data_IF_966473585715
#
_entry.id   IF_966473585715
#
_cell.length_a   1.000
_cell.length_b   1.000
_cell.length_c   1.000
_cell.angle_alpha   90.00
_cell.angle_beta   90.00
_cell.angle_gamma   90.00
#
_symmetry.space_group_name_H-M   'P 1'
#
loop_
_entity.id
_entity.type
_entity.pdbx_description
1 polymer ?
#
# COMPACT_ATOMS: atom_id res chain seq x y z
N UNK A 1 10.82 -10.96 16.79
CA UNK A 1 11.35 -10.35 18.12
C UNK A 1 10.70 -9.09 19.08
N UNK A 2 9.69 -8.48 17.91
CA UNK A 2 9.91 -6.98 18.71
C UNK A 2 8.61 -6.92 20.16
N UNK A 3 7.27 -8.07 19.79
CA UNK A 3 6.42 -8.32 20.17
C UNK A 3 7.14 -9.28 21.44
N UNK A 4 8.14 -10.05 21.57
CA UNK A 4 9.24 -10.54 22.69
C UNK A 4 9.46 -9.17 24.06
N UNK A 5 9.92 -7.86 23.35
CA UNK A 5 10.47 -7.44 23.68
C UNK A 5 9.25 -5.79 24.58
N UNK A 6 8.38 -6.01 23.75
CA UNK A 6 7.42 -5.29 24.17
C UNK A 6 6.67 -6.27 25.42
N UNK A 7 6.91 -7.43 25.54
CA UNK A 7 6.32 -8.53 26.49
C UNK A 7 7.10 -8.38 27.77
N UNK A 8 8.12 -8.30 27.67
CA UNK A 8 9.22 -8.51 28.80
C UNK A 8 9.61 -6.93 29.26
N UNK A 9 9.88 -5.58 28.56
CA UNK A 9 9.94 -4.69 29.26
C UNK A 9 8.85 -3.59 29.67
N UNK A 10 7.20 -3.91 29.68
CA UNK A 10 6.46 -3.13 29.91
C UNK A 10 6.02 -1.68 29.45
N UNK A 11 6.94 -0.74 28.51
CA UNK A 11 7.46 -0.31 27.97
C UNK A 11 7.03 0.12 26.62
N UNK A 12 6.37 -0.12 25.61
CA UNK A 12 6.02 0.25 23.89
C UNK A 12 7.61 1.32 23.79
N UNK A 13 8.57 0.53 23.86
CA UNK A 13 9.95 0.98 22.67
C UNK A 13 9.44 1.39 21.47
N UNK A 14 8.96 2.86 21.11
CA UNK A 14 8.72 2.85 19.75
C UNK A 14 10.16 2.97 19.19
N UNK A 15 10.57 1.76 18.90
CA UNK A 15 11.86 1.58 18.02
C UNK A 15 11.63 1.91 16.56
N UNK A 16 11.64 2.98 15.82
CA UNK A 16 11.48 3.31 14.43
C UNK A 16 12.04 1.95 13.51
N UNK A 17 10.63 1.16 12.90
CA UNK A 17 10.99 0.48 12.30
C UNK A 17 11.21 0.56 10.57
N UNK A 18 12.01 1.19 9.90
CA UNK A 18 12.15 1.14 8.88
C UNK A 18 11.45 0.13 8.05
N UNK A 19 10.78 0.39 7.19
CA UNK A 19 9.62 -0.45 6.74
C UNK A 19 10.35 -0.07 5.07
N UNK A 20 10.90 -1.48 4.41
CA UNK A 20 11.53 -1.57 3.15
C UNK A 20 10.45 -1.84 1.95
N UNK A 21 9.77 -0.66 1.06
CA UNK A 21 8.72 -1.18 -0.14
C UNK A 21 9.70 -1.79 -1.01
N UNK A 22 9.36 -3.53 -1.22
CA UNK A 22 10.00 -3.51 -2.27
C UNK A 22 9.42 -4.11 -3.55
N UNK A 23 9.40 -3.98 -4.54
CA UNK A 23 8.30 -4.05 -5.55
C UNK A 23 8.82 -5.02 -6.56
N UNK A 24 8.09 -5.93 -7.46
CA UNK A 24 8.50 -6.52 -8.55
C UNK A 24 8.18 -5.73 -10.20
N UNK A 25 9.22 -5.06 -10.25
CA UNK A 25 9.56 -4.91 -11.57
C UNK A 25 9.79 -5.49 -12.99
N UNK A 26 9.11 -6.93 -12.77
CA UNK A 26 8.91 -7.70 -13.92
C UNK A 26 6.80 -8.25 -14.36
N UNK A 27 6.27 -7.28 -12.70
CA UNK A 27 5.08 -7.23 -12.93
C UNK A 27 4.10 -6.40 -13.80
N UNK A 28 3.25 -7.09 -14.28
CA UNK A 28 3.04 -6.05 -15.40
C UNK A 28 2.06 -4.94 -15.18
N UNK A 29 1.31 -4.53 -13.39
CA UNK A 29 1.20 -3.63 -13.65
C UNK A 29 2.07 -3.25 -12.77
N UNK A 30 2.86 -3.18 -12.32
CA UNK A 30 4.45 -2.06 -11.90
C UNK A 30 4.95 -1.33 -12.92
N UNK A 31 4.73 -1.84 -14.36
CA UNK A 31 5.68 -1.64 -15.40
C UNK A 31 4.01 -0.61 -15.59
N UNK A 32 3.18 -1.16 -15.79
CA UNK A 32 1.89 -0.07 -16.22
C UNK A 32 1.70 1.61 -15.24
N UNK A 33 2.03 1.09 -13.88
CA UNK A 33 2.01 2.45 -12.97
C UNK A 33 3.65 3.57 -13.86
N UNK A 34 4.46 2.61 -13.98
CA UNK A 34 5.66 3.74 -14.58
C UNK A 34 5.37 4.13 -15.60
N UNK A 35 4.67 3.64 -16.59
CA UNK A 35 4.01 4.11 -18.24
C UNK A 35 3.30 5.05 -17.70
N UNK A 36 2.47 5.28 -16.55
CA UNK A 36 1.34 5.80 -16.72
C UNK A 36 1.74 6.78 -15.65
N UNK A 37 2.59 6.62 -15.45
CA UNK A 37 3.29 8.23 -14.32
C UNK A 37 3.99 9.36 -15.65
N UNK A 38 4.18 8.83 -16.71
CA UNK A 38 4.26 9.71 -17.54
C UNK A 38 3.21 10.49 -18.34
N UNK A 39 2.11 9.93 -18.38
CA UNK A 39 0.68 10.60 -18.86
C UNK A 39 0.31 11.39 -18.11
N UNK A 40 0.12 10.37 -16.33
CA UNK A 40 -1.35 10.63 -15.67
C UNK A 40 -0.42 10.27 -14.29
N UNK A 41 0.39 10.79 -13.83
CA UNK A 41 0.94 11.06 -12.71
C UNK A 41 0.09 11.09 -11.03
N UNK A 42 -0.42 11.64 -11.34
CA UNK A 42 -1.43 11.63 -10.16
C UNK A 42 -2.12 10.85 -9.99
N UNK A 43 -2.69 9.76 -11.45
CA UNK A 43 -3.04 8.56 -11.12
C UNK A 43 -2.33 7.02 -10.65
N UNK A 44 -1.00 7.41 -11.39
CA UNK A 44 0.19 6.56 -10.65
C UNK A 44 0.10 6.54 -9.55
N UNK A 45 0.58 7.74 -9.20
CA UNK A 45 0.98 7.90 -7.55
C UNK A 45 -0.25 7.60 -6.77
N UNK A 46 -1.35 7.29 -7.29
CA UNK A 46 -3.12 7.02 -6.22
C UNK A 46 -2.40 5.40 -6.65
N UNK A 47 -2.52 4.83 -7.82
CA UNK A 47 -2.34 3.02 -7.81
C UNK A 47 -0.78 2.97 -7.27
N UNK A 48 -0.05 3.44 -6.86
CA UNK A 48 1.11 3.00 -6.42
C UNK A 48 0.95 2.31 -4.98
N UNK A 49 0.39 3.82 -4.22
CA UNK A 49 -0.06 4.03 -3.11
C UNK A 49 -1.54 2.61 -2.62
N UNK A 50 -1.97 2.49 -3.54
CA UNK A 50 -2.77 1.40 -3.36
C UNK A 50 -2.42 -0.17 -3.24
N UNK A 51 -1.08 -0.04 -4.12
CA UNK A 51 -0.53 -1.23 -4.25
C UNK A 51 0.08 -1.32 -2.90
N UNK A 52 0.81 -0.06 -2.14
CA UNK A 52 1.36 -0.23 -1.03
C UNK A 52 0.81 -0.63 0.34
N UNK A 53 -0.68 -0.33 0.16
CA UNK A 53 -1.40 -0.40 1.15
C UNK A 53 -1.59 -1.56 1.10
N UNK A 54 -1.95 -2.28 0.17
CA UNK A 54 -2.15 -4.04 -0.33
C UNK A 54 -1.28 -4.62 0.35
N UNK A 55 -0.11 -4.37 0.64
CA UNK A 55 1.69 -4.71 1.10
C UNK A 55 1.03 -4.95 2.96
N UNK A 56 1.20 -3.85 3.09
CA UNK A 56 0.46 -3.58 4.22
C UNK A 56 -0.46 -4.83 4.92
N UNK A 57 -1.61 -4.79 4.06
CA UNK A 57 -3.16 -5.57 4.09
C UNK A 57 -2.31 -7.14 4.48
N UNK A 58 -1.21 -7.39 3.63
CA UNK A 58 -0.73 -8.93 3.42
C UNK A 58 0.57 -9.05 4.21
N UNK A 59 0.70 -7.90 4.96
CA UNK A 59 1.89 -8.03 6.58
C UNK A 59 0.73 -7.93 7.33
N UNK A 60 -0.40 -7.95 7.75
CA UNK A 60 -1.41 -7.71 8.83
C UNK A 60 -1.00 -6.26 9.31
N UNK A 61 -0.77 -5.42 8.99
CA UNK A 61 0.07 -4.18 9.39
C UNK A 61 -0.96 -3.38 9.34
N UNK A 62 -2.28 -3.10 9.16
CA UNK A 62 -2.81 -2.44 8.54
C UNK A 62 -4.30 -2.74 10.09
N UNK A 63 -4.52 -1.45 10.49
CA UNK A 63 -5.73 -1.68 11.86
C UNK A 63 -7.31 -1.93 11.34
N UNK A 64 -7.39 -3.12 11.76
CA UNK A 64 -9.02 -3.48 11.34
C UNK A 64 -10.03 -2.60 11.26
N UNK A 65 -9.84 -1.31 11.73
CA UNK A 65 -10.63 -0.23 11.43
C UNK A 65 -10.79 0.63 10.39
N UNK A 66 -9.72 0.18 9.54
CA UNK A 66 -8.77 1.17 8.20
C UNK A 66 -9.22 0.08 7.17
N UNK A 67 -9.96 -1.05 7.28
CA UNK A 67 -9.89 -1.79 6.21
C UNK A 67 -11.52 -1.25 5.27
N UNK A 68 -12.19 -0.54 6.06
CA UNK A 68 -13.18 -0.35 4.98
C UNK A 68 -13.00 0.86 4.36
N UNK A 69 -11.90 1.71 4.73
CA UNK A 69 -11.37 3.27 3.83
C UNK A 69 -10.62 2.25 2.64
N UNK A 70 -9.61 1.38 3.24
CA UNK A 70 -9.22 0.92 1.82
C UNK A 70 -9.63 0.34 1.20
N UNK A 71 -10.89 -0.35 1.39
CA UNK A 71 -11.69 -1.24 0.54
C UNK A 71 -12.27 0.30 -0.36
N UNK A 72 -12.87 1.43 0.08
CA UNK A 72 -13.39 2.46 -0.37
C UNK A 72 -12.36 2.82 -1.36
N UNK A 73 -11.34 3.35 -1.14
CA UNK A 73 -9.98 4.08 -1.75
C UNK A 73 -9.97 2.94 -3.21
N UNK A 74 -9.79 1.79 -2.84
CA UNK A 74 -9.79 0.78 -4.24
C UNK A 74 -10.25 0.85 -5.21
N UNK A 75 -11.69 0.83 -4.36
CA UNK A 75 -13.14 0.83 -5.37
C UNK A 75 -12.64 2.45 -6.44
N UNK A 76 -12.55 3.82 -5.67
CA UNK A 76 -12.09 4.59 -6.70
C UNK A 76 -11.41 4.69 -7.50
N UNK A 77 -9.96 4.01 -7.03
CA UNK A 77 -9.49 3.86 -7.87
C UNK A 77 -9.62 3.15 -9.29
N UNK A 78 -10.26 1.83 -8.85
CA UNK A 78 -11.08 0.91 -9.87
C UNK A 78 -12.02 1.51 -10.82
N UNK A 79 -12.62 2.74 -10.78
CA UNK A 79 -13.39 3.17 -11.39
C UNK A 79 -12.89 4.42 -11.90
N UNK A 80 -11.83 4.95 -11.56
CA UNK A 80 -11.27 5.90 -12.42
C UNK A 80 -10.04 5.04 -13.34
N UNK A 81 -9.84 4.28 -13.02
CA UNK A 81 -9.33 3.61 -14.12
C UNK A 81 -9.98 2.55 -15.06
N UNK A 82 -10.99 2.38 -14.63
CA UNK A 82 -12.72 2.22 -15.71
C UNK A 82 -12.95 3.56 -17.00
N UNK A 83 -12.80 4.63 -15.98
CA UNK A 83 -13.11 5.85 -16.75
C UNK A 83 -12.29 6.20 -17.47
N UNK A 84 -10.78 5.65 -17.93
CA UNK A 84 -9.94 6.22 -19.17
C UNK A 84 -10.22 5.04 -20.05
N UNK A 85 -11.11 3.54 -20.12
CA UNK A 85 -11.13 2.84 -20.67
C UNK A 85 -11.80 2.94 -21.88
N UNK A 86 -12.98 4.06 -21.57
CA UNK A 86 -14.28 4.03 -21.90
C UNK A 86 -13.81 6.05 -23.11
#
# INVERSE_FOLDING_TARGET
MRDYVTLTQGKSVKIPTQKTFVVNTNHKLIQAIHKLHQTQPEMASSIARGVYDLTLLSQREIDPSQIDELVHKQTEILEKMASLLI
#
